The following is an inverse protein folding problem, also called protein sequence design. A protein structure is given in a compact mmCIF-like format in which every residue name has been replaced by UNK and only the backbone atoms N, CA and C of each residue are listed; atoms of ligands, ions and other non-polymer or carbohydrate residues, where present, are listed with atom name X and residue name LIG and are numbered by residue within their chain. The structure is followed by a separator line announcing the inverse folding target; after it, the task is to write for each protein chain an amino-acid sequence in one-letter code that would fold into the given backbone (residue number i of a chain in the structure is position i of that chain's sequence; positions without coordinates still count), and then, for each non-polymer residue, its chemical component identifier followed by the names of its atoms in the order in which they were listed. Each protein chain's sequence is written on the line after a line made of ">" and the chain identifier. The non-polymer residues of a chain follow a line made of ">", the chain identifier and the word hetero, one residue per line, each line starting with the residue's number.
data_IF_941046524011
#
_entry.id   IF_941046524011
#
_cell.length_a   1.000
_cell.length_b   1.000
_cell.length_c   1.000
_cell.angle_alpha   90.00
_cell.angle_beta   90.00
_cell.angle_gamma   90.00
#
_symmetry.space_group_name_H-M   'P 1'
#
loop_
_entity.id
_entity.type
_entity.pdbx_description
1 polymer ?
#
# COMPACT_ATOMS: atom_id res chain seq x y z
N UNK A 1 -32.62 36.55 8.44
CA UNK A 1 -32.26 36.13 10.05
C UNK A 1 -31.82 34.71 10.07
N UNK A 2 -30.21 34.63 9.40
CA UNK A 2 -28.95 34.97 10.48
C UNK A 2 -28.87 33.12 10.30
N UNK A 3 -27.11 33.31 9.97
CA UNK A 3 -26.83 31.73 9.96
C UNK A 3 -26.04 31.43 11.56
N UNK A 4 -25.55 30.84 12.00
CA UNK A 4 -25.40 30.71 12.89
C UNK A 4 -24.69 29.03 13.06
N UNK A 5 -23.32 29.25 12.69
CA UNK A 5 -22.41 28.31 12.56
C UNK A 5 -21.88 27.79 14.09
N UNK A 6 -21.99 26.95 14.41
CA UNK A 6 -21.76 25.93 15.81
C UNK A 6 -20.26 25.20 15.62
N UNK A 7 -19.28 26.13 15.94
CA UNK A 7 -17.99 25.26 15.97
C UNK A 7 -17.99 24.90 17.81
N UNK A 8 -17.97 23.52 18.06
CA UNK A 8 -17.79 23.39 19.74
C UNK A 8 -16.40 22.38 19.63
N UNK A 9 -15.17 23.15 19.88
CA UNK A 9 -14.30 22.11 19.53
C UNK A 9 -13.78 22.40 21.39
N UNK A 10 -13.92 20.84 22.19
CA UNK A 10 -13.74 21.27 23.92
C UNK A 10 -13.17 19.84 23.65
N UNK A 11 -11.79 19.47 23.46
CA UNK A 11 -10.90 18.59 23.65
C UNK A 11 -10.38 19.10 24.97
N UNK A 12 -10.77 18.42 25.81
CA UNK A 12 -10.13 18.27 27.29
C UNK A 12 -9.49 17.13 27.66
N UNK A 13 -7.15 17.22 27.63
CA UNK A 13 -6.82 16.17 27.57
C UNK A 13 -5.39 16.84 28.73
N UNK A 14 -5.54 17.47 29.55
CA UNK A 14 -4.12 17.65 30.53
C UNK A 14 -4.33 17.49 31.51
N UNK A 15 -3.50 16.02 31.15
CA UNK A 15 -2.84 14.81 32.36
C UNK A 15 -1.79 15.48 33.64
N UNK A 16 -2.28 16.15 34.27
CA UNK A 16 -1.33 16.72 35.03
C UNK A 16 -0.79 15.35 36.15
N UNK A 17 0.25 14.94 36.34
CA UNK A 17 0.58 13.79 36.86
C UNK A 17 1.56 14.67 38.21
N UNK A 18 1.19 14.58 39.47
CA UNK A 18 1.58 15.08 40.90
C UNK A 18 2.70 14.00 40.53
N UNK A 19 4.36 14.61 40.73
CA UNK A 19 5.50 13.67 40.82
C UNK A 19 5.69 14.44 42.28
N UNK A 20 5.24 13.57 43.35
CA UNK A 20 6.03 13.38 44.91
C UNK A 20 6.46 12.28 45.32
N UNK A 21 7.71 12.37 45.43
CA UNK A 21 8.20 10.97 46.31
C UNK A 21 10.09 10.99 46.01
N UNK A 22 10.56 12.37 47.02
CA UNK A 22 12.49 11.78 46.79
C UNK A 22 12.54 11.02 47.57
N UNK A 23 13.62 10.15 47.01
CA UNK A 23 14.44 9.34 47.59
C UNK A 23 14.84 8.59 48.53
N UNK A 24 15.40 7.09 47.82
CA UNK A 24 15.82 5.69 48.52
C UNK A 24 15.94 4.94 47.52
N UNK A 25 17.39 4.74 47.04
CA UNK A 25 18.23 3.37 45.93
C UNK A 25 18.65 4.01 45.32
N UNK A 26 19.76 4.65 45.82
CA UNK A 26 20.91 4.61 44.65
C UNK A 26 21.42 3.65 44.07
N UNK A 27 21.03 2.79 43.28
CA UNK A 27 22.10 1.55 42.24
C UNK A 27 21.25 1.11 41.15
N UNK A 28 20.21 1.34 40.92
CA UNK A 28 19.16 0.93 39.49
C UNK A 28 19.31 1.53 38.19
N UNK A 29 20.11 2.77 38.36
CA UNK A 29 20.08 4.33 37.64
C UNK A 29 20.96 3.68 36.37
N UNK A 30 21.98 3.06 35.88
CA UNK A 30 22.90 2.79 35.31
C UNK A 30 22.11 2.24 34.03
N UNK A 31 21.12 1.47 33.87
CA UNK A 31 20.26 0.65 33.15
C UNK A 31 19.67 1.17 32.44
N UNK A 32 19.11 2.19 32.37
CA UNK A 32 17.88 3.46 31.24
C UNK A 32 18.39 4.43 31.29
N UNK A 33 19.26 5.15 31.18
CA UNK A 33 20.04 6.23 30.57
C UNK A 33 20.91 6.49 29.23
N UNK A 34 20.28 4.73 28.52
CA UNK A 34 20.99 4.68 27.06
C UNK A 34 20.35 4.54 26.29
N UNK A 35 19.11 5.14 26.56
CA UNK A 35 17.56 5.37 25.67
C UNK A 35 17.38 6.95 25.44
N UNK A 36 18.53 7.99 25.81
CA UNK A 36 18.55 9.03 25.95
C UNK A 36 19.15 9.68 25.21
N UNK A 37 20.35 9.28 24.43
CA UNK A 37 21.38 10.05 23.57
C UNK A 37 21.57 9.17 22.26
N UNK A 38 20.62 9.14 21.97
CA UNK A 38 20.21 8.50 19.94
C UNK A 38 19.86 9.66 19.38
N UNK A 39 19.41 11.03 19.24
CA UNK A 39 19.02 11.65 18.62
C UNK A 39 19.79 12.76 18.44
N UNK A 40 20.80 13.12 18.44
CA UNK A 40 21.92 13.95 17.36
C UNK A 40 22.47 13.61 15.98
N UNK A 41 22.21 12.50 15.71
CA UNK A 41 23.03 11.76 14.17
C UNK A 41 21.80 11.67 13.45
N UNK A 42 20.87 13.06 12.51
CA UNK A 42 20.09 12.42 11.50
C UNK A 42 20.31 13.67 10.42
N UNK A 43 21.48 14.01 9.77
CA UNK A 43 22.05 14.65 8.48
C UNK A 43 22.29 14.01 7.55
N UNK A 44 21.57 12.77 7.80
CA UNK A 44 21.78 11.94 6.86
C UNK A 44 20.56 11.10 6.07
N UNK A 45 20.08 12.04 5.43
CA UNK A 45 18.64 11.72 4.92
C UNK A 45 18.66 10.50 3.39
N UNK A 46 19.04 9.38 4.12
CA UNK A 46 18.96 8.47 3.24
C UNK A 46 17.91 8.14 1.96
N UNK A 47 18.26 8.19 1.16
CA UNK A 47 17.47 8.11 0.12
C UNK A 47 16.10 7.72 0.28
N UNK A 48 16.30 5.97 0.97
CA UNK A 48 15.14 5.51 1.24
C UNK A 48 14.04 6.44 1.82
N UNK A 49 14.21 7.55 2.87
CA UNK A 49 13.10 8.76 3.33
C UNK A 49 12.73 9.75 2.19
N UNK A 50 13.42 9.83 0.65
CA UNK A 50 13.11 10.51 0.24
C UNK A 50 11.78 10.00 -1.16
N UNK A 51 12.13 8.15 -0.64
CA UNK A 51 10.87 7.53 -1.49
C UNK A 51 9.67 7.45 -0.43
N UNK A 52 9.80 7.92 0.69
CA UNK A 52 8.18 8.16 1.60
C UNK A 52 7.45 9.81 1.36
N UNK A 53 7.80 10.16 0.45
CA UNK A 53 7.38 11.62 0.05
C UNK A 53 6.77 11.66 -1.67
N UNK A 54 6.93 10.29 -2.07
CA UNK A 54 6.59 10.12 -3.43
C UNK A 54 6.07 9.12 -3.77
N UNK A 55 4.55 9.04 -3.33
CA UNK A 55 3.90 7.77 -2.61
C UNK A 55 3.59 6.81 -4.36
N UNK A 56 3.54 7.48 -5.11
CA UNK A 56 3.86 6.48 -6.31
C UNK A 56 5.17 5.66 -7.17
N UNK A 57 5.98 6.35 -6.36
CA UNK A 57 7.57 4.93 -6.07
C UNK A 57 7.42 4.35 -5.35
N UNK A 58 6.52 4.31 -4.28
CA UNK A 58 6.79 2.93 -2.92
C UNK A 58 6.14 1.43 -3.23
N UNK A 59 5.40 1.48 -4.14
CA UNK A 59 4.55 -0.10 -3.96
C UNK A 59 3.60 -0.17 -5.49
N UNK A 60 3.96 -1.71 -6.24
CA UNK A 60 5.26 -3.02 -5.49
C UNK A 60 4.69 -3.37 -7.23
N UNK A 61 3.94 -3.81 -7.75
CA UNK A 61 3.59 -4.74 -8.77
C UNK A 61 3.10 -4.08 -10.34
N UNK A 62 3.89 -3.24 -11.04
CA UNK A 62 3.59 -3.08 -12.40
C UNK A 62 3.49 -3.84 -12.95
N UNK A 63 2.66 -4.15 -14.32
CA UNK A 63 2.23 -5.37 -15.25
C UNK A 63 3.97 -5.62 -15.72
N UNK A 64 4.31 -6.61 -16.27
CA UNK A 64 5.89 -7.11 -16.90
C UNK A 64 6.01 -6.07 -18.28
N UNK A 65 6.64 -5.52 -18.70
CA UNK A 65 6.92 -4.92 -19.69
C UNK A 65 6.68 -5.82 -20.89
N UNK A 66 6.67 -7.04 -20.85
CA UNK A 66 6.27 -8.12 -21.72
C UNK A 66 5.61 -9.00 -21.35
N UNK A 67 3.98 -9.47 -21.89
CA UNK A 67 3.47 -10.15 -21.05
C UNK A 67 3.60 -11.70 -20.84
N UNK A 68 3.93 -12.21 -19.78
CA UNK A 68 4.67 -13.77 -20.11
C UNK A 68 3.39 -14.78 -19.54
N UNK A 69 3.51 -15.87 -19.63
CA UNK A 69 2.78 -16.95 -19.47
C UNK A 69 2.05 -16.86 -17.83
N UNK A 70 2.92 -16.98 -17.28
CA UNK A 70 2.53 -17.08 -15.64
C UNK A 70 1.70 -15.71 -15.10
N UNK A 71 2.22 -14.54 -15.70
CA UNK A 71 1.39 -13.26 -15.40
C UNK A 71 0.27 -13.93 -16.54
N UNK A 72 0.05 -13.89 -17.76
CA UNK A 72 -1.27 -14.18 -18.10
C UNK A 72 -2.44 -15.08 -17.67
N UNK A 73 -1.81 -16.22 -16.80
CA UNK A 73 -2.80 -16.68 -15.82
C UNK A 73 -3.16 -16.09 -14.71
N UNK A 74 -2.26 -15.60 -14.21
CA UNK A 74 -2.36 -14.54 -13.04
C UNK A 74 -3.62 -13.70 -13.86
N UNK A 75 -3.48 -12.59 -14.61
CA UNK A 75 -4.34 -12.02 -14.75
C UNK A 75 -5.97 -12.30 -15.45
N UNK A 76 -5.97 -13.37 -15.62
CA UNK A 76 -7.21 -14.10 -16.20
C UNK A 76 -7.71 -15.26 -14.92
N UNK A 77 -6.89 -14.92 -13.72
CA UNK A 77 -6.89 -15.63 -12.16
C UNK A 77 -7.39 -17.05 -12.38
N UNK A 78 -6.40 -17.41 -13.42
CA UNK A 78 -5.60 -18.87 -13.30
C UNK A 78 -4.60 -18.98 -12.33
N UNK A 79 -4.28 -20.61 -11.39
CA UNK A 79 -3.08 -20.18 -10.91
C UNK A 79 -2.14 -20.38 -11.52
N UNK A 80 -0.69 -19.82 -11.19
CA UNK A 80 -0.05 -19.67 -12.13
C UNK A 80 1.23 -21.07 -12.37
N UNK A 81 0.63 -21.89 -12.53
CA UNK A 81 1.10 -23.08 -12.90
C UNK A 81 -0.27 -24.25 -13.89
N UNK A 82 -1.24 -23.39 -13.99
CA UNK A 82 -2.23 -24.23 -14.65
C UNK A 82 -2.34 -24.16 -16.01
N UNK A 83 -2.77 -25.09 -16.87
CA UNK A 83 -2.68 -25.23 -18.09
C UNK A 83 -4.53 -24.81 -18.48
N UNK A 84 -5.11 -23.82 -18.64
CA UNK A 84 -6.52 -24.20 -18.61
C UNK A 84 -6.48 -24.29 -20.43
N UNK A 85 -8.00 -25.18 -20.45
CA UNK A 85 -8.52 -25.45 -21.39
C UNK A 85 -8.93 -24.00 -22.83
N UNK A 86 -8.96 -23.88 -23.75
CA UNK A 86 -9.03 -22.80 -24.70
C UNK A 86 -10.54 -22.12 -23.82
N UNK A 87 -11.32 -22.90 -23.81
CA UNK A 87 -12.72 -22.92 -23.28
C UNK A 87 -13.10 -21.84 -22.35
N UNK A 88 -12.43 -22.35 -21.13
CA UNK A 88 -12.04 -21.35 -19.93
C UNK A 88 -11.49 -19.87 -19.71
N UNK A 89 -10.24 -20.08 -21.45
CA UNK A 89 -9.52 -18.87 -21.42
C UNK A 89 -10.43 -18.36 -21.92
N UNK A 90 -11.34 -18.75 -22.34
CA UNK A 90 -12.36 -17.54 -23.47
C UNK A 90 -13.65 -16.82 -22.37
N UNK A 91 -13.85 -17.69 -21.65
CA UNK A 91 -14.96 -17.69 -20.29
C UNK A 91 -14.35 -16.56 -19.07
N UNK A 92 -13.67 -16.93 -18.90
CA UNK A 92 -12.38 -15.71 -18.01
C UNK A 92 -12.18 -14.63 -18.07
N UNK A 93 -11.73 -14.43 -19.83
CA UNK A 93 -11.68 -13.26 -20.96
C UNK A 93 -12.68 -12.61 -21.15
N UNK A 94 -13.81 -13.09 -21.10
CA UNK A 94 -15.04 -12.41 -21.31
C UNK A 94 -15.25 -11.25 -20.07
N UNK A 95 -15.36 -12.52 -19.01
CA UNK A 95 -15.88 -12.09 -18.05
C UNK A 95 -14.95 -10.52 -17.16
N UNK A 96 -13.58 -10.56 -17.57
CA UNK A 96 -12.71 -9.70 -17.25
C UNK A 96 -13.01 -8.63 -17.86
N UNK A 97 -13.31 -8.86 -19.44
CA UNK A 97 -13.29 -7.27 -20.44
C UNK A 97 -14.48 -7.03 -19.83
N UNK A 98 -16.10 -7.79 -19.51
CA UNK A 98 -17.11 -6.91 -18.98
C UNK A 98 -17.01 -6.64 -17.97
N UNK A 99 -15.91 -6.36 -16.64
CA UNK A 99 -15.46 -5.92 -15.82
C UNK A 99 -14.86 -4.20 -16.03
N UNK A 100 -13.74 -4.46 -16.80
CA UNK A 100 -12.61 -3.63 -16.85
C UNK A 100 -12.58 -2.73 -18.61
N UNK A 101 -13.49 -3.09 -19.14
CA UNK A 101 -13.51 -2.40 -20.65
C UNK A 101 -14.00 -0.82 -20.24
N UNK A 102 -13.35 -0.07 -21.35
CA UNK A 102 -13.83 1.23 -20.87
C UNK A 102 -14.58 1.71 -21.14
N UNK A 103 -15.40 1.53 -21.84
CA UNK A 103 -17.19 1.74 -21.74
C UNK A 103 -17.84 1.59 -20.47
N UNK A 104 -17.25 0.99 -20.05
CA UNK A 104 -17.60 0.74 -18.41
C UNK A 104 -17.08 1.63 -17.27
N UNK A 105 -16.29 2.24 -17.70
CA UNK A 105 -15.09 3.58 -17.07
C UNK A 105 -14.37 2.27 -16.61
N UNK A 106 -13.72 1.06 -16.95
CA UNK A 106 -12.24 0.43 -16.70
C UNK A 106 -11.06 1.27 -17.53
N UNK A 107 -10.28 0.97 -16.56
CA UNK A 107 -9.06 1.30 -16.95
C UNK A 107 -8.70 0.75 -18.73
N UNK A 108 -8.10 1.60 -19.78
CA UNK A 108 -7.36 1.37 -21.18
C UNK A 108 -6.43 0.43 -20.77
N UNK A 109 -5.33 0.20 -19.72
CA UNK A 109 -4.07 -0.38 -19.35
C UNK A 109 -4.33 -1.52 -18.96
N UNK A 110 -5.13 -2.05 -18.19
CA UNK A 110 -6.18 -3.03 -17.45
C UNK A 110 -6.60 -4.23 -19.06
N UNK A 111 -7.58 -3.15 -19.25
CA UNK A 111 -8.53 -3.44 -20.51
C UNK A 111 -7.08 -4.25 -21.82
N UNK A 112 -5.98 -3.49 -22.05
CA UNK A 112 -5.41 -3.99 -22.94
C UNK A 112 -4.19 -5.44 -22.40
N UNK A 113 -4.19 -5.05 -20.83
CA UNK A 113 -3.74 -6.75 -20.22
C UNK A 113 -4.01 -7.70 -20.31
N UNK A 114 -5.85 -7.79 -20.44
CA UNK A 114 -6.32 -8.81 -20.42
C UNK A 114 -6.05 -9.65 -21.88
N UNK A 115 -6.35 -8.61 -22.61
CA UNK A 115 -6.10 -8.89 -24.20
C UNK A 115 -4.85 -9.13 -24.32
N UNK A 116 -3.92 -8.75 -24.58
CA UNK A 116 -2.53 -9.75 -24.27
C UNK A 116 -2.39 -10.99 -23.52
N UNK A 117 -3.00 -10.92 -22.46
CA UNK A 117 -3.44 -12.15 -21.61
C UNK A 117 -3.76 -13.35 -22.29
N UNK A 118 -4.65 -13.35 -23.02
CA UNK A 118 -5.77 -13.88 -24.11
C UNK A 118 -4.83 -14.55 -24.80
N UNK A 119 -4.13 -13.63 -26.04
CA UNK A 119 -3.26 -13.53 -26.85
C UNK A 119 -1.75 -14.34 -26.58
N UNK A 120 -1.42 -14.35 -25.43
CA UNK A 120 -0.13 -15.19 -24.91
C UNK A 120 -0.52 -16.80 -24.58
N UNK A 121 -1.62 -17.00 -24.08
CA UNK A 121 -2.59 -18.12 -23.82
C UNK A 121 -3.20 -19.31 -25.02
N UNK A 122 -3.62 -18.51 -25.87
CA UNK A 122 -3.95 -18.87 -27.12
C UNK A 122 -3.49 -18.91 -28.62
N UNK A 123 -2.57 -17.75 -28.78
CA UNK A 123 -1.96 -17.62 -30.04
C UNK A 123 -0.59 -17.98 -29.97
#
# INVERSE_FOLDING_TARGET
>A
MSIGLLIAAIGSGVLVTHFAGRRSGASVAAKVAKTAAASASSSGVSSASLHRHLPYLAHEHAFAPTMTRREALLVLGFDATADPPKQDVDKKFRRMMALHHVDVGGSPLVSRKVIEAKKTLLG
#
